data_IF_053448132583
#
_entry.id   IF_053448132583
#
_cell.length_a   1.000
_cell.length_b   1.000
_cell.length_c   1.000
_cell.angle_alpha   90.00
_cell.angle_beta   90.00
_cell.angle_gamma   90.00
#
_symmetry.space_group_name_H-M   'P 1'
#
loop_
_entity.id
_entity.type
_entity.pdbx_description
1 polymer ?
#
# COMPACT_ATOMS: atom_id res chain seq x y z
N UNK A 1 13.62 51.26 -76.09
CA UNK A 1 13.72 51.52 -75.00
C UNK A 1 13.02 50.02 -74.08
N UNK A 2 13.95 49.35 -73.54
CA UNK A 2 14.04 48.26 -72.53
C UNK A 2 14.00 46.66 -73.04
N UNK A 3 14.13 45.74 -72.32
CA UNK A 3 15.39 44.89 -72.50
C UNK A 3 13.99 43.65 -72.51
N UNK A 4 14.65 42.21 -73.87
CA UNK A 4 13.89 41.14 -73.23
C UNK A 4 14.70 40.61 -72.06
N UNK A 5 14.14 39.51 -70.91
CA UNK A 5 14.45 38.98 -70.26
C UNK A 5 14.51 37.55 -70.21
N UNK A 6 15.85 36.60 -70.22
CA UNK A 6 16.29 35.45 -70.60
C UNK A 6 15.63 34.78 -69.77
N UNK A 7 14.77 33.80 -70.89
CA UNK A 7 14.16 32.78 -70.21
C UNK A 7 15.28 31.19 -70.77
N UNK A 8 15.79 30.31 -70.01
CA UNK A 8 16.55 29.07 -70.30
C UNK A 8 17.50 28.08 -69.40
N UNK A 9 16.78 27.13 -68.76
CA UNK A 9 17.26 26.15 -68.35
C UNK A 9 18.34 26.17 -66.89
N UNK A 10 17.86 26.15 -65.91
CA UNK A 10 18.95 25.28 -64.72
C UNK A 10 18.44 24.20 -64.41
N UNK A 11 19.07 22.62 -65.12
CA UNK A 11 18.48 21.42 -64.69
C UNK A 11 19.17 21.41 -63.13
N UNK A 12 18.52 21.07 -62.34
CA UNK A 12 18.66 20.90 -60.76
C UNK A 12 18.41 19.40 -60.91
N UNK A 13 19.81 18.57 -60.69
CA UNK A 13 19.92 17.38 -60.59
C UNK A 13 19.66 17.18 -58.89
N UNK A 14 18.67 16.71 -58.07
CA UNK A 14 18.51 16.52 -56.82
C UNK A 14 18.75 14.85 -57.00
N UNK A 15 19.65 14.56 -56.62
CA UNK A 15 20.69 13.55 -56.45
C UNK A 15 20.04 13.00 -54.99
N UNK A 16 18.74 12.58 -55.19
CA UNK A 16 18.33 11.49 -53.92
C UNK A 16 20.02 10.63 -53.47
N UNK A 17 20.39 10.73 -52.76
CA UNK A 17 21.52 9.97 -51.72
C UNK A 17 20.05 9.36 -50.97
N UNK A 18 20.36 7.61 -51.55
CA UNK A 18 20.06 7.27 -50.59
C UNK A 18 20.34 6.74 -48.86
N UNK A 19 20.00 6.90 -48.19
CA UNK A 19 21.25 6.96 -46.95
C UNK A 19 21.65 5.39 -46.82
N UNK A 20 22.41 5.10 -46.86
CA UNK A 20 23.67 3.90 -46.62
C UNK A 20 23.03 3.56 -45.33
N UNK A 21 22.58 2.07 -45.87
CA UNK A 21 22.27 1.10 -44.84
C UNK A 21 23.37 0.69 -44.20
N UNK A 22 22.99 1.06 -42.54
CA UNK A 22 23.99 0.87 -41.67
C UNK A 22 24.07 -1.11 -41.43
N UNK A 23 25.54 -1.45 -42.23
CA UNK A 23 25.47 -2.57 -42.17
C UNK A 23 25.34 -4.08 -40.44
N UNK A 24 24.43 -4.31 -40.43
CA UNK A 24 24.11 -5.22 -38.85
C UNK A 24 25.56 -5.61 -38.99
N UNK A 25 24.99 -5.98 -37.73
CA UNK A 25 26.47 -6.70 -37.14
C UNK A 25 25.87 -7.71 -35.81
N UNK A 26 26.98 -8.93 -36.49
CA UNK A 26 26.18 -10.29 -35.88
C UNK A 26 27.08 -10.93 -34.73
N UNK A 27 26.96 -11.21 -33.92
CA UNK A 27 28.32 -11.98 -32.71
C UNK A 27 28.74 -13.03 -33.39
N UNK A 28 30.02 -12.99 -33.46
CA UNK A 28 30.53 -13.94 -33.66
C UNK A 28 31.69 -14.98 -32.09
N UNK A 29 31.86 -16.41 -32.28
CA UNK A 29 32.51 -16.87 -31.50
C UNK A 29 34.08 -16.20 -30.87
N UNK A 30 34.07 -15.79 -29.90
CA UNK A 30 34.71 -15.00 -29.02
C UNK A 30 34.56 -13.35 -28.82
N UNK A 31 32.78 -13.27 -29.03
CA UNK A 31 32.39 -12.48 -28.21
C UNK A 31 32.39 -10.95 -29.19
N UNK A 32 33.39 -11.00 -30.13
CA UNK A 32 33.10 -9.62 -31.15
C UNK A 32 32.33 -9.74 -32.07
N UNK A 33 31.67 -8.54 -32.53
CA UNK A 33 30.78 -7.92 -33.55
C UNK A 33 31.39 -8.06 -34.84
N UNK A 34 30.94 -8.95 -35.51
CA UNK A 34 31.43 -8.98 -37.45
C UNK A 34 30.15 -8.46 -38.32
N UNK A 35 30.84 -8.08 -39.24
CA UNK A 35 29.64 -7.66 -40.59
C UNK A 35 28.48 -8.98 -40.75
N UNK A 36 27.09 -9.33 -40.81
CA UNK A 36 26.64 -10.09 -40.97
C UNK A 36 26.37 -10.62 -42.78
N UNK A 37 27.14 -12.09 -42.77
CA UNK A 37 27.34 -12.60 -43.88
C UNK A 37 26.68 -12.88 -44.68
N UNK A 38 25.52 -12.64 -44.18
CA UNK A 38 23.96 -12.99 -45.18
C UNK A 38 22.86 -12.62 -44.23
N UNK A 39 21.90 -12.79 -45.37
CA UNK A 39 20.18 -12.57 -45.00
C UNK A 39 19.27 -13.21 -43.57
N UNK A 40 20.29 -14.36 -43.66
CA UNK A 40 19.18 -15.23 -42.71
C UNK A 40 20.22 -15.01 -40.76
N UNK A 41 21.51 -14.72 -40.91
CA UNK A 41 22.40 -14.10 -40.46
C UNK A 41 21.73 -12.82 -39.40
N UNK A 42 21.51 -11.84 -40.48
CA UNK A 42 20.99 -10.70 -40.17
C UNK A 42 19.96 -10.55 -39.57
N UNK A 43 18.79 -11.37 -40.12
CA UNK A 43 17.80 -11.63 -39.24
C UNK A 43 17.48 -12.13 -38.26
N UNK A 44 18.51 -13.49 -37.88
CA UNK A 44 18.61 -14.00 -36.74
C UNK A 44 19.90 -13.02 -35.44
N UNK A 45 20.34 -12.22 -35.78
CA UNK A 45 20.66 -10.84 -35.32
C UNK A 45 19.48 -9.92 -34.67
N UNK A 46 18.55 -9.72 -35.36
CA UNK A 46 17.66 -8.82 -35.33
C UNK A 46 16.43 -9.47 -34.63
N UNK A 47 16.28 -10.54 -34.45
CA UNK A 47 15.74 -11.65 -33.51
C UNK A 47 16.08 -11.59 -32.38
N UNK A 48 17.35 -12.31 -32.18
CA UNK A 48 17.90 -12.20 -30.96
C UNK A 48 18.21 -10.63 -29.77
N UNK A 49 18.75 -9.51 -31.22
CA UNK A 49 18.48 -8.46 -30.40
C UNK A 49 17.12 -7.72 -29.68
N UNK A 50 16.28 -8.15 -30.23
CA UNK A 50 15.03 -8.09 -30.44
C UNK A 50 14.22 -8.98 -28.61
N UNK A 51 14.66 -10.14 -28.59
CA UNK A 51 14.40 -11.22 -27.57
C UNK A 51 15.60 -10.68 -26.62
N UNK A 52 16.25 -9.73 -26.21
CA UNK A 52 17.33 -9.39 -25.47
C UNK A 52 16.91 -8.14 -24.99
N UNK A 53 15.79 -6.99 -26.16
CA UNK A 53 15.24 -6.20 -25.45
C UNK A 53 13.96 -6.70 -24.68
N UNK A 54 13.37 -7.20 -25.39
CA UNK A 54 12.07 -8.00 -24.54
C UNK A 54 12.62 -8.61 -23.45
N UNK A 55 13.60 -9.30 -22.93
CA UNK A 55 14.23 -10.07 -22.06
C UNK A 55 14.28 -8.52 -20.92
N UNK A 56 15.31 -7.50 -21.59
CA UNK A 56 15.25 -6.76 -20.15
C UNK A 56 14.13 -5.66 -19.81
N UNK A 57 12.91 -5.59 -20.94
CA UNK A 57 11.96 -5.32 -20.46
C UNK A 57 11.07 -6.09 -19.49
N UNK A 58 11.23 -7.46 -19.44
CA UNK A 58 10.62 -8.22 -18.66
C UNK A 58 11.26 -8.02 -17.62
N UNK A 59 12.66 -8.00 -17.47
CA UNK A 59 12.98 -7.72 -15.99
C UNK A 59 12.95 -6.73 -15.62
N UNK A 60 12.57 -5.60 -16.09
CA UNK A 60 12.64 -3.98 -15.35
C UNK A 60 10.96 -4.45 -15.09
N UNK A 61 9.93 -4.56 -15.76
CA UNK A 61 8.71 -5.11 -15.73
C UNK A 61 8.63 -5.87 -14.62
N UNK A 62 9.21 -6.92 -13.69
CA UNK A 62 9.19 -7.69 -12.52
C UNK A 62 9.67 -7.01 -11.59
N UNK A 63 10.96 -6.71 -11.89
CA UNK A 63 11.25 -5.91 -10.69
C UNK A 63 10.00 -4.53 -10.03
N UNK A 64 9.43 -4.29 -11.22
CA UNK A 64 8.24 -2.90 -10.70
C UNK A 64 7.26 -3.75 -9.87
N UNK A 65 6.86 -4.86 -10.71
CA UNK A 65 5.69 -5.50 -9.75
C UNK A 65 6.20 -6.03 -8.45
N UNK A 66 7.20 -6.82 -8.32
CA UNK A 66 8.04 -6.70 -6.90
C UNK A 66 7.70 -5.83 -5.78
N UNK A 67 8.49 -4.72 -6.39
CA UNK A 67 8.98 -3.56 -4.98
C UNK A 67 7.12 -3.30 -5.19
N UNK A 68 6.32 -3.40 -6.10
CA UNK A 68 4.68 -3.07 -5.78
C UNK A 68 4.10 -3.63 -4.74
N UNK A 69 4.38 -5.19 -4.92
CA UNK A 69 3.82 -6.22 -3.94
C UNK A 69 4.31 -6.01 -2.62
N UNK A 70 5.32 -5.15 -2.77
CA UNK A 70 5.94 -5.26 -1.38
C UNK A 70 5.65 -3.62 -0.66
N UNK A 71 4.85 -2.90 -1.87
CA UNK A 71 4.34 -1.64 -1.38
C UNK A 71 2.56 -1.89 -0.32
N UNK A 72 2.83 -0.77 0.88
CA UNK A 72 1.97 -0.99 1.68
C UNK A 72 0.73 -0.16 0.73
N UNK A 73 -0.22 -0.25 -0.26
CA UNK A 73 -1.32 0.94 -0.78
C UNK A 73 -2.15 1.14 0.60
N UNK A 74 -2.01 2.16 1.29
CA UNK A 74 -2.81 2.39 2.44
C UNK A 74 -3.90 3.40 2.00
N UNK A 75 -5.40 3.03 2.48
CA UNK A 75 -6.76 4.06 2.01
C UNK A 75 -7.05 4.83 3.22
N UNK A 76 -8.12 5.29 3.27
CA UNK A 76 -8.40 6.00 4.74
C UNK A 76 -9.96 6.13 4.56
N UNK A 77 -11.12 6.29 5.53
CA UNK A 77 -12.52 6.98 4.97
C UNK A 77 -12.94 7.46 6.13
N UNK A 78 -13.24 8.84 5.79
CA UNK A 78 -13.81 9.67 6.85
C UNK A 78 -15.28 9.54 6.56
N UNK A 79 -16.09 10.06 7.65
CA UNK A 79 -17.97 10.65 7.45
C UNK A 79 -18.12 11.58 7.84
N UNK A 80 -19.28 12.29 7.88
CA UNK A 80 -19.36 13.51 8.37
C UNK A 80 -20.62 12.69 9.47
N UNK A 81 -20.29 13.07 10.80
CA UNK A 81 -20.71 12.76 11.91
C UNK A 81 -22.44 12.74 12.01
N UNK A 82 -23.22 13.60 11.15
CA UNK A 82 -24.19 14.42 11.04
C UNK A 82 -24.96 14.10 9.73
N UNK A 83 -24.29 14.16 9.09
CA UNK A 83 -25.15 13.97 7.45
C UNK A 83 -24.64 12.60 6.78
N UNK A 84 -23.50 12.03 7.53
CA UNK A 84 -23.24 10.91 6.82
C UNK A 84 -22.88 10.48 5.65
N UNK A 85 -22.35 11.97 5.12
CA UNK A 85 -21.55 12.30 3.84
C UNK A 85 -20.08 11.30 3.76
N UNK A 86 -19.65 10.33 3.32
CA UNK A 86 -18.23 9.71 2.97
C UNK A 86 -17.05 10.97 2.47
N UNK A 87 -15.93 11.00 2.78
CA UNK A 87 -14.66 10.91 2.25
C UNK A 87 -14.28 9.78 2.45
N UNK A 88 -13.25 9.76 1.23
CA UNK A 88 -12.44 8.63 1.28
C UNK A 88 -10.89 9.05 -0.03
N UNK A 89 -9.89 8.98 1.02
CA UNK A 89 -8.59 8.64 0.37
C UNK A 89 -7.77 6.93 0.02
N UNK A 90 -7.24 6.82 -1.37
CA UNK A 90 -7.21 5.39 -1.73
C UNK A 90 -5.23 5.72 -2.26
N UNK A 91 -4.76 4.28 -2.35
CA UNK A 91 -3.49 4.22 -2.77
C UNK A 91 -2.37 5.21 -2.05
N UNK A 92 -2.09 5.12 -0.70
CA UNK A 92 -1.19 5.73 0.03
C UNK A 92 0.18 5.07 0.10
N UNK A 93 1.53 5.63 0.27
CA UNK A 93 2.40 4.35 0.65
C UNK A 93 2.48 4.21 1.76
N UNK A 94 1.95 4.96 2.91
CA UNK A 94 1.95 4.80 4.38
C UNK A 94 0.65 5.45 5.09
N UNK A 95 0.23 4.73 6.06
CA UNK A 95 -0.93 4.80 6.85
C UNK A 95 -0.93 6.40 7.83
N UNK A 96 0.21 7.36 7.71
CA UNK A 96 -0.21 8.41 8.41
C UNK A 96 -0.48 9.08 7.14
N UNK A 97 0.04 8.70 6.13
CA UNK A 97 0.09 10.02 4.89
C UNK A 97 -1.47 9.70 4.54
N UNK A 98 -2.24 8.48 4.52
CA UNK A 98 -3.39 8.29 4.06
C UNK A 98 -4.29 9.23 5.41
N UNK A 99 -4.27 9.01 6.33
CA UNK A 99 -4.80 9.67 7.81
C UNK A 99 -4.37 11.31 7.39
N UNK A 100 -3.36 11.96 7.06
CA UNK A 100 -3.16 13.62 7.16
C UNK A 100 -4.03 13.96 5.23
N UNK A 101 -3.80 12.89 4.80
CA UNK A 101 -4.72 13.37 3.46
C UNK A 101 -6.21 13.34 3.46
N UNK A 102 -6.81 12.27 4.58
CA UNK A 102 -7.62 12.27 4.91
C UNK A 102 -8.72 13.65 5.97
N UNK A 103 -7.54 14.39 6.27
CA UNK A 103 -7.99 15.38 7.17
C UNK A 103 -8.28 16.19 6.41
N UNK A 104 -7.36 16.83 5.38
CA UNK A 104 -7.59 17.42 4.22
C UNK A 104 -8.80 17.41 3.39
N UNK A 105 -9.00 16.05 3.46
CA UNK A 105 -10.25 15.96 2.66
C UNK A 105 -11.40 16.44 3.33
N UNK A 106 -11.29 16.31 4.75
CA UNK A 106 -12.51 16.81 5.51
C UNK A 106 -12.16 18.37 5.75
N UNK A 107 -11.19 18.76 5.17
CA UNK A 107 -10.86 20.68 6.14
C UNK A 107 -12.05 21.14 5.12
N UNK A 108 -12.74 22.21 6.52
CA UNK A 108 -14.05 22.71 6.08
C UNK A 108 -15.37 21.30 7.05
N UNK A 109 -15.03 20.71 6.82
CA UNK A 109 -16.27 19.74 7.96
C UNK A 109 -15.71 19.74 9.10
N UNK A 110 -16.58 20.45 10.13
CA UNK A 110 -16.14 20.31 12.04
C UNK A 110 -16.25 18.73 11.81
N UNK A 111 -17.60 17.92 11.55
CA UNK A 111 -18.62 16.95 12.10
C UNK A 111 -17.88 16.09 11.01
N UNK A 112 -16.32 16.17 10.26
CA UNK A 112 -15.78 14.90 9.70
C UNK A 112 -15.03 14.28 10.38
N UNK A 113 -15.24 12.80 10.67
CA UNK A 113 -14.57 12.21 11.11
C UNK A 113 -13.75 10.98 10.64
N UNK A 114 -12.85 10.25 11.26
CA UNK A 114 -12.20 9.03 10.32
C UNK A 114 -13.03 7.98 11.29
N UNK A 115 -13.45 7.17 9.89
CA UNK A 115 -13.83 5.96 10.26
C UNK A 115 -13.17 4.62 9.95
N UNK A 116 -11.98 4.34 9.30
CA UNK A 116 -11.38 4.00 9.41
C UNK A 116 -9.97 3.94 8.60
N UNK A 117 -8.92 2.90 8.75
CA UNK A 117 -7.96 3.40 7.62
C UNK A 117 -7.32 1.65 6.99
N UNK A 118 -6.80 1.51 6.01
CA UNK A 118 -6.96 -0.04 5.62
C UNK A 118 -5.94 -0.11 4.63
N UNK A 119 -5.69 -1.48 4.12
CA UNK A 119 -4.68 -2.09 3.31
C UNK A 119 -4.76 -2.93 2.71
N UNK A 120 -4.90 -3.29 1.35
CA UNK A 120 -5.17 -4.30 0.81
C UNK A 120 -6.49 -5.34 0.42
N UNK A 121 -7.59 -4.24 0.68
CA UNK A 121 -8.60 -4.88 1.23
C UNK A 121 -9.88 -3.89 0.42
N UNK A 122 -11.26 -4.06 0.61
CA UNK A 122 -11.95 -3.13 0.42
C UNK A 122 -13.03 -2.50 1.60
N UNK A 123 -13.01 -1.80 2.13
CA UNK A 123 -14.32 -0.74 2.84
C UNK A 123 -15.44 -0.78 2.05
N UNK A 124 -16.88 -1.18 2.53
CA UNK A 124 -18.16 -0.71 2.31
C UNK A 124 -18.80 -0.25 3.23
N UNK A 125 -19.80 0.84 2.94
CA UNK A 125 -21.05 1.24 3.91
C UNK A 125 -22.45 0.40 3.20
N UNK A 126 -23.03 -0.04 4.09
CA UNK A 126 -24.57 -0.05 3.99
C UNK A 126 -25.10 1.17 4.89
N UNK A 127 -26.64 1.70 4.42
CA UNK A 127 -27.23 3.17 5.07
C UNK A 127 -28.59 2.17 5.39
N UNK A 128 -29.10 2.31 6.47
CA UNK A 128 -30.31 2.18 6.89
C UNK A 128 -31.22 3.24 6.23
N UNK A 129 -32.81 3.11 6.51
CA UNK A 129 -33.68 4.09 6.00
C UNK A 129 -33.93 5.41 6.97
N UNK A 130 -33.59 5.42 8.73
CA UNK A 130 -33.31 6.33 9.42
C UNK A 130 -31.78 7.18 9.16
N UNK A 131 -31.11 6.51 8.41
CA UNK A 131 -29.41 7.52 8.02
C UNK A 131 -28.51 6.44 8.92
N UNK A 132 -28.76 5.61 9.39
CA UNK A 132 -27.55 4.36 9.91
C UNK A 132 -27.01 3.97 8.86
N UNK A 133 -25.67 4.09 9.94
CA UNK A 133 -23.91 3.34 8.59
C UNK A 133 -23.91 2.36 9.16
N UNK A 134 -23.73 1.36 8.85
CA UNK A 134 -22.83 0.11 9.17
C UNK A 134 -21.77 -0.28 7.90
N UNK A 135 -20.42 -0.65 8.04
CA UNK A 135 -19.50 -0.64 8.06
C UNK A 135 -18.93 -2.24 7.78
N UNK A 136 -18.63 -2.82 6.47
CA UNK A 136 -17.83 -3.74 6.45
C UNK A 136 -16.50 -4.21 5.92
N UNK A 137 -15.56 -4.88 5.89
CA UNK A 137 -14.30 -5.09 4.92
C UNK A 137 -14.38 -6.58 4.56
N UNK A 138 -14.07 -6.98 3.50
CA UNK A 138 -13.61 -7.73 2.43
C UNK A 138 -12.57 -7.62 1.36
N UNK A 139 -11.43 -8.51 1.33
CA UNK A 139 -10.65 -7.98 0.07
C UNK A 139 -11.43 -8.39 -1.34
N UNK A 140 -12.40 -9.10 -1.43
CA UNK A 140 -13.19 -9.42 -2.76
C UNK A 140 -14.53 -7.79 -2.49
N UNK A 141 -14.13 -7.37 -3.57
CA UNK A 141 -15.22 -6.01 -3.70
C UNK A 141 -16.95 -6.53 -3.91
N UNK A 142 -17.17 -7.69 -4.36
CA UNK A 142 -18.59 -7.97 -4.20
C UNK A 142 -19.00 -8.53 -2.91
N UNK A 143 -18.01 -9.34 -1.93
CA UNK A 143 -18.29 -9.61 -0.33
C UNK A 143 -18.20 -8.74 0.54
N UNK A 144 -17.67 -7.53 0.13
CA UNK A 144 -17.33 -6.46 1.23
C UNK A 144 -18.95 -5.83 1.31
N UNK A 145 -19.48 -5.47 0.21
CA UNK A 145 -21.09 -4.73 0.34
C UNK A 145 -22.46 -5.98 0.83
N UNK A 146 -21.54 -7.09 0.41
CA UNK A 146 -23.08 -8.14 0.92
C UNK A 146 -23.15 -8.24 3.00
N UNK A 147 -21.10 -7.98 2.91
CA UNK A 147 -20.97 -7.54 4.36
C UNK A 147 -21.63 -6.89 5.04
N UNK A 148 -21.17 -5.50 4.68
CA UNK A 148 -21.93 -4.35 5.10
C UNK A 148 -23.12 -4.37 5.16
N UNK A 149 -24.08 -4.73 4.08
CA UNK A 149 -25.64 -5.06 4.30
C UNK A 149 -26.30 -6.05 5.51
N UNK A 150 -25.17 -6.87 5.58
CA UNK A 150 -25.44 -7.71 6.75
C UNK A 150 -25.22 -7.35 7.94
N UNK A 151 -24.67 -6.52 8.16
CA UNK A 151 -23.85 -5.43 9.56
C UNK A 151 -24.87 -4.73 9.65
N UNK A 152 -25.80 -3.79 8.72
CA UNK A 152 -26.61 -3.52 8.69
C UNK A 152 -27.85 -4.08 9.28
N UNK A 153 -28.49 -5.47 8.69
CA UNK A 153 -29.49 -5.84 9.08
C UNK A 153 -29.11 -6.15 10.77
N UNK A 154 -28.33 -7.13 10.76
CA UNK A 154 -27.73 -7.40 12.50
C UNK A 154 -27.83 -6.43 13.22
N UNK A 155 -27.76 -4.80 12.89
CA UNK A 155 -27.65 -3.88 13.73
C UNK A 155 -28.95 -3.60 14.02
N UNK A 156 -30.39 -4.07 13.05
CA UNK A 156 -31.56 -3.54 13.38
C UNK A 156 -32.24 -2.58 12.98
N UNK A 157 -31.58 -1.92 11.81
CA UNK A 157 -31.85 -1.12 10.41
C UNK A 157 -32.89 -1.46 9.96
N UNK A 158 -33.78 -0.95 9.25
CA UNK A 158 -34.36 -1.10 7.87
C UNK A 158 -34.39 -0.75 6.93
N UNK A 159 -34.32 -1.03 5.71
CA UNK A 159 -33.95 -0.83 4.33
C UNK A 159 -32.50 -0.44 3.38
N UNK A 160 -32.17 -1.86 4.66
CA UNK A 160 -30.62 -1.34 4.14
C UNK A 160 -30.14 -1.98 2.97
N UNK A 161 -28.89 -0.57 2.37
CA UNK A 161 -28.75 -0.83 1.03
C UNK A 161 -27.11 -0.22 0.89
N UNK A 162 -26.66 -0.79 0.17
CA UNK A 162 -25.00 -0.58 0.41
C UNK A 162 -25.03 -0.36 -1.72
N UNK A 163 -24.53 0.94 -1.66
CA UNK A 163 -24.51 1.39 -2.88
C UNK A 163 -22.75 0.73 -3.41
N UNK A 164 -22.50 0.91 -4.88
CA UNK A 164 -20.96 0.14 -5.68
C UNK A 164 -20.05 1.49 -4.98
N UNK A 165 -21.14 3.11 -5.00
CA UNK A 165 -19.81 3.97 -5.12
C UNK A 165 -19.73 3.93 -3.51
N UNK A 166 -20.44 3.84 -2.58
CA UNK A 166 -20.42 3.60 -0.88
C UNK A 166 -19.06 2.60 -0.60
N UNK A 167 -18.22 1.80 -1.79
CA UNK A 167 -17.31 0.58 -1.95
C UNK A 167 -15.94 1.50 -2.21
N UNK A 168 -14.59 1.31 -1.20
CA UNK A 168 -13.36 2.03 -1.78
C UNK A 168 -12.43 1.09 -1.48
N UNK A 169 -11.46 1.12 -2.41
CA UNK A 169 -10.61 -0.52 -2.10
C UNK A 169 -9.26 0.50 -2.28
N UNK A 170 -8.29 -0.23 -1.64
CA UNK A 170 -6.85 -0.05 -1.48
C UNK A 170 -5.82 -1.12 -1.26
N UNK A 171 -4.79 -0.84 -2.13
CA UNK A 171 -3.75 -2.30 -2.40
C UNK A 171 -3.13 -2.29 -3.67
N UNK A 172 -1.96 -3.37 -3.46
CA UNK A 172 -1.59 -3.80 -4.91
C UNK A 172 -2.43 -4.56 -5.81
N UNK A 173 -3.54 -5.11 -4.96
CA UNK A 173 -4.46 -5.77 -6.23
C UNK A 173 -5.83 -4.71 -6.96
N UNK A 174 -5.48 -3.35 -6.26
CA UNK A 174 -6.48 -2.70 -6.62
C UNK A 174 -5.89 -1.05 -7.49
N UNK A 175 -4.68 -1.55 -7.80
CA UNK A 175 -3.85 -0.03 -8.60
C UNK A 175 -3.67 -0.97 -10.27
N UNK A 176 -3.64 -0.49 -11.09
CA UNK A 176 -2.83 -0.49 -12.06
C UNK A 176 -1.59 0.64 -12.83
N UNK A 177 -0.94 0.36 -11.76
CA UNK A 177 0.26 1.34 -12.11
C UNK A 177 0.88 1.66 -13.35
N UNK A 178 0.69 1.06 -14.59
CA UNK A 178 1.11 1.28 -15.67
C UNK A 178 -0.19 2.41 -16.39
N UNK A 179 -1.23 2.17 -16.06
CA UNK A 179 -2.22 3.34 -16.59
C UNK A 179 -2.31 4.52 -15.57
N UNK A 180 -2.03 4.34 -14.22
CA UNK A 180 -2.43 4.73 -13.27
C UNK A 180 -4.27 4.56 -12.67
N UNK A 181 -4.71 3.84 -13.23
CA UNK A 181 -6.06 3.39 -12.87
C UNK A 181 -5.91 2.98 -11.34
N UNK A 182 -6.71 3.55 -10.49
CA UNK A 182 -7.18 3.32 -9.23
C UNK A 182 -8.82 2.96 -9.69
N UNK A 183 -9.28 1.88 -9.35
CA UNK A 183 -10.15 1.41 -8.99
C UNK A 183 -10.97 0.05 -8.33
N UNK A 184 -12.33 -0.58 -8.17
CA UNK A 184 -12.39 -1.39 -7.82
C UNK A 184 -12.20 -3.10 -8.51
N UNK A 185 -11.13 -3.20 -9.73
CA UNK A 185 -11.41 -3.80 -10.63
C UNK A 185 -9.64 -4.63 -10.76
N UNK A 186 -9.74 -5.57 -9.99
CA UNK A 186 -8.25 -6.73 -10.04
C UNK A 186 -7.89 -6.63 -11.47
N UNK A 187 -6.31 -6.63 -11.17
CA UNK A 187 -5.92 -6.60 -12.74
C UNK A 187 -6.96 -7.36 -13.66
N UNK A 188 -6.98 -6.33 -14.80
CA UNK A 188 -7.50 -6.63 -16.37
C UNK A 188 -7.22 -8.13 -16.40
N UNK A 189 -8.55 -8.85 -17.56
CA UNK A 189 -8.02 -10.26 -17.88
C UNK A 189 -7.00 -10.12 -18.73
N UNK A 190 -6.71 -9.47 -19.51
CA UNK A 190 -5.45 -9.19 -20.37
C UNK A 190 -4.04 -8.24 -19.36
N UNK A 191 -3.75 -7.99 -18.33
CA UNK A 191 -3.02 -7.89 -17.52
C UNK A 191 -2.69 -9.53 -16.63
N UNK A 192 -3.65 -10.15 -16.32
CA UNK A 192 -3.63 -11.58 -15.84
C UNK A 192 -3.16 -12.23 -16.76
N UNK A 193 -3.54 -12.26 -18.06
CA UNK A 193 -3.09 -13.02 -19.03
C UNK A 193 -2.07 -13.22 -19.44
N UNK A 194 -1.08 -11.76 -19.53
CA UNK A 194 0.26 -10.86 -19.95
C UNK A 194 1.04 -11.96 -18.75
N UNK A 195 0.54 -11.76 -17.64
CA UNK A 195 1.60 -12.07 -16.68
C UNK A 195 1.43 -14.17 -16.56
N UNK A 196 0.04 -14.80 -17.04
CA UNK A 196 0.21 -15.78 -17.28
C UNK A 196 1.47 -16.79 -17.90
N UNK A 197 1.37 -15.59 -19.36
CA UNK A 197 2.00 -15.89 -20.85
C UNK A 197 3.28 -15.50 -20.19
N UNK A 198 3.89 -14.76 -19.35
CA UNK A 198 5.04 -14.24 -19.02
C UNK A 198 6.04 -15.24 -17.62
N UNK A 199 5.16 -15.75 -16.82
CA UNK A 199 4.98 -16.57 -15.52
C UNK A 199 5.45 -18.05 -16.27
N UNK A 200 5.30 -18.49 -17.20
CA UNK A 200 5.67 -20.00 -17.61
C UNK A 200 4.53 -21.12 -16.94
N UNK A 201 3.11 -20.14 -17.43
CA UNK A 201 2.36 -21.06 -17.07
C UNK A 201 1.95 -21.63 -15.71
N UNK A 202 1.02 -22.39 -15.20
CA UNK A 202 0.79 -22.69 -14.19
C UNK A 202 1.70 -22.67 -13.06
N UNK A 203 2.99 -23.34 -13.07
CA UNK A 203 4.08 -23.70 -12.28
C UNK A 203 4.45 -21.85 -11.80
N UNK A 204 4.75 -20.66 -12.29
CA UNK A 204 4.77 -19.34 -12.12
C UNK A 204 3.64 -18.73 -11.24
N UNK A 205 2.40 -19.40 -11.45
CA UNK A 205 0.92 -18.97 -10.48
C UNK A 205 1.20 -19.41 -9.42
N UNK A 206 1.47 -20.90 -9.58
CA UNK A 206 1.05 -21.63 -8.45
C UNK A 206 2.15 -21.11 -6.76
N UNK A 207 3.09 -20.21 -7.20
CA UNK A 207 3.73 -20.03 -5.80
C UNK A 207 4.76 -18.82 -5.97
N UNK A 208 4.02 -17.34 -5.77
CA UNK A 208 5.26 -16.27 -5.37
C UNK A 208 6.72 -16.82 -4.84
N UNK A 209 6.49 -17.32 -3.78
CA UNK A 209 7.51 -17.39 -3.04
C UNK A 209 8.41 -18.55 -3.71
N UNK A 210 8.19 -19.22 -4.31
CA UNK A 210 9.24 -20.03 -5.29
C UNK A 210 9.89 -19.61 -6.39
N UNK A 211 9.44 -17.89 -6.47
CA UNK A 211 9.70 -17.29 -8.43
C UNK A 211 10.40 -16.43 -7.90
N UNK A 212 10.74 -16.09 -6.21
CA UNK A 212 11.59 -15.07 -5.48
C UNK A 212 10.88 -13.79 -5.39
N UNK A 213 9.09 -13.90 -5.35
CA UNK A 213 8.35 -12.48 -5.37
C UNK A 213 8.19 -12.62 -3.99
N UNK A 214 7.98 -10.75 -3.68
CA UNK A 214 7.42 -10.15 -2.36
C UNK A 214 6.13 -10.94 -2.39
N UNK A 215 5.66 -11.22 -0.85
CA UNK A 215 4.50 -11.20 -0.71
C UNK A 215 3.92 -10.62 -0.65
N UNK A 216 2.79 -10.76 -0.94
CA UNK A 216 1.51 -9.03 -0.66
C UNK A 216 1.17 -9.09 0.59
N UNK A 217 1.13 -7.93 1.46
CA UNK A 217 0.69 -8.08 2.55
C UNK A 217 -0.55 -8.01 3.07
N UNK A 218 -0.99 -8.93 3.97
CA UNK A 218 -2.60 -9.47 4.44
C UNK A 218 -3.22 -8.33 4.23
N UNK A 219 -4.48 -8.32 4.15
CA UNK A 219 -5.87 -7.42 4.38
C UNK A 219 -5.63 -6.87 5.81
N UNK A 220 -5.74 -5.53 5.90
CA UNK A 220 -5.95 -5.47 6.94
C UNK A 220 -6.55 -3.96 7.10
N UNK A 221 -7.64 -3.33 8.09
CA UNK A 221 -8.71 -2.50 8.67
C UNK A 221 -7.93 -2.70 10.13
N UNK A 222 -8.52 -1.06 10.29
CA UNK A 222 -8.76 -0.94 11.54
C UNK A 222 -9.61 0.75 11.70
N UNK A 223 -11.41 0.16 12.13
CA UNK A 223 -11.60 1.26 12.26
C UNK A 223 -11.52 1.68 13.99
N UNK A 224 -12.16 3.22 13.72
CA UNK A 224 -12.41 3.60 14.96
C UNK A 224 -13.86 3.51 15.14
N UNK A 225 -13.47 2.67 16.66
CA UNK A 225 -14.79 1.83 17.15
C UNK A 225 -16.25 2.90 17.74
N UNK A 226 -15.78 4.13 17.92
CA UNK A 226 -16.73 5.09 18.70
C UNK A 226 -17.22 5.96 17.50
N UNK A 227 -16.40 6.13 16.52
CA UNK A 227 -17.74 6.76 15.16
C UNK A 227 -17.97 5.60 14.50
N UNK A 228 -17.84 4.73 14.47
CA UNK A 228 -18.73 3.52 13.75
C UNK A 228 -20.14 3.20 14.86
N UNK A 229 -19.73 3.21 16.10
CA UNK A 229 -20.73 2.55 16.64
C UNK A 229 -22.09 4.37 16.75
N UNK A 230 -21.20 5.17 16.63
CA UNK A 230 -21.71 6.61 16.33
C UNK A 230 -22.81 6.79 15.28
N UNK A 231 -22.46 6.45 14.36
CA UNK A 231 -22.50 6.74 12.66
C UNK A 231 -23.87 5.56 12.77
N UNK A 232 -23.91 4.43 13.43
CA UNK A 232 -24.58 3.40 13.55
C UNK A 232 -25.98 3.70 14.11
N UNK A 233 -25.98 4.71 14.77
CA UNK A 233 -27.39 5.49 15.34
C UNK A 233 -28.37 5.99 14.34
N UNK A 234 -29.58 6.25 14.40
CA UNK A 234 -30.10 6.69 13.41
C UNK A 234 -30.26 8.20 13.52
N UNK A 235 -30.48 9.54 12.41
CA UNK A 235 -30.15 10.17 12.45
C UNK A 235 -30.31 11.54 12.78
N UNK A 236 -31.97 10.67 13.61
CA UNK A 236 -32.06 11.74 14.88
C UNK A 236 -32.02 11.71 16.20
N UNK A 237 -30.93 10.38 16.52
CA UNK A 237 -30.17 10.13 17.27
C UNK A 237 -29.23 10.89 17.49
N UNK A 238 -28.40 11.21 16.33
CA UNK A 238 -26.91 11.74 16.35
C UNK A 238 -27.07 13.61 15.91
N UNK A 239 -27.93 13.69 15.66
CA UNK A 239 -28.46 15.27 15.51
C UNK A 239 -28.19 16.27 16.74
N UNK A 240 -27.53 16.89 16.42
CA UNK A 240 -27.02 18.01 17.90
C UNK A 240 -26.17 17.27 19.17
N UNK A 241 -25.76 16.20 18.89
CA UNK A 241 -24.92 15.46 19.65
C UNK A 241 -23.66 15.58 18.79
N UNK A 242 -22.42 15.71 19.02
CA UNK A 242 -21.20 15.34 18.69
C UNK A 242 -20.44 14.24 19.55
N UNK A 243 -20.14 12.94 18.41
CA UNK A 243 -19.58 12.06 19.49
C UNK A 243 -18.09 12.72 20.66
N UNK A 244 -18.11 11.94 21.64
CA UNK A 244 -17.13 12.25 22.35
C UNK A 244 -15.46 11.91 21.59
N UNK A 245 -15.19 13.05 20.83
CA UNK A 245 -14.15 12.90 20.29
C UNK A 245 -12.81 12.79 21.41
N UNK A 246 -12.60 10.99 20.81
CA UNK A 246 -11.55 11.13 21.72
C UNK A 246 -10.10 12.21 21.17
N UNK A 247 -9.13 11.98 21.38
CA UNK A 247 -7.79 12.73 20.75
C UNK A 247 -7.57 12.36 19.48
N UNK A 248 -8.46 11.69 18.73
CA UNK A 248 -9.39 10.59 17.31
C UNK A 248 -8.98 11.52 16.20
N UNK A 249 -7.83 12.16 16.49
CA UNK A 249 -6.97 12.31 15.24
C UNK A 249 -5.48 11.80 14.95
N UNK A 250 -4.81 10.93 15.85
CA UNK A 250 -4.00 10.08 16.87
C UNK A 250 -4.21 8.69 15.69
N UNK A 251 -3.46 8.19 15.02
CA UNK A 251 -3.07 6.84 14.81
C UNK A 251 -2.16 6.29 15.72
N UNK A 252 -2.31 5.20 16.25
CA UNK A 252 -1.40 4.45 17.29
C UNK A 252 -0.96 3.13 16.40
N UNK A 253 0.40 2.82 16.85
CA UNK A 253 1.27 1.95 16.64
C UNK A 253 0.92 0.95 17.93
N UNK A 254 0.94 -0.51 17.81
CA UNK A 254 1.65 -1.18 18.61
C UNK A 254 2.39 -2.46 17.82
N UNK A 255 3.46 -3.04 19.16
CA UNK A 255 4.51 -3.99 18.92
C UNK A 255 4.25 -5.00 20.01
N UNK A 256 4.09 -6.07 19.41
CA UNK A 256 3.58 -7.85 20.47
C UNK A 256 4.36 -8.13 20.05
N UNK A 257 4.91 -9.08 20.97
CA UNK A 257 5.90 -10.06 21.15
C UNK A 257 5.39 -11.37 21.62
N UNK A 258 5.70 -12.36 21.56
CA UNK A 258 5.33 -13.70 22.43
C UNK A 258 6.91 -14.44 22.62
N UNK A 259 7.06 -14.09 23.98
CA UNK A 259 8.30 -14.72 25.14
C UNK A 259 8.94 -16.45 24.63
N UNK A 260 7.89 -16.86 24.72
CA UNK A 260 8.31 -18.50 24.47
C UNK A 260 8.58 -18.67 22.95
N UNK A 261 7.50 -18.17 22.01
CA UNK A 261 7.37 -18.66 20.45
C UNK A 261 8.69 -17.77 20.15
N UNK A 262 9.02 -16.36 20.46
CA UNK A 262 9.82 -15.25 19.87
C UNK A 262 8.99 -14.81 18.59
N UNK A 263 8.06 -15.26 18.62
CA UNK A 263 6.69 -14.31 17.75
C UNK A 263 6.76 -13.02 17.72
N UNK A 264 6.70 -12.16 16.40
CA UNK A 264 6.38 -10.55 16.71
C UNK A 264 5.37 -10.31 15.49
N UNK A 265 4.50 -9.03 16.32
CA UNK A 265 3.44 -8.36 15.31
C UNK A 265 3.26 -7.17 15.43
N UNK A 266 2.88 -6.32 14.88
CA UNK A 266 2.62 -4.95 14.62
C UNK A 266 0.81 -5.12 14.76
N UNK A 267 0.44 -3.67 15.07
CA UNK A 267 -0.88 -3.58 14.65
C UNK A 267 -0.62 -1.93 14.82
N UNK A 268 -1.93 -1.67 13.74
CA UNK A 268 -2.16 0.18 13.97
C UNK A 268 -3.49 -0.18 14.43
N UNK A 269 -4.21 1.12 15.05
CA UNK A 269 -5.43 1.38 15.43
C UNK A 269 -5.56 3.19 15.62
N UNK A 270 -7.08 3.10 15.94
CA UNK A 270 -7.39 4.68 16.15
C UNK A 270 -7.35 4.68 17.65
N UNK A 271 -7.34 3.94 18.30
CA UNK A 271 -7.41 3.55 20.11
C UNK A 271 -6.08 2.81 20.02
N UNK A 272 -5.86 2.52 21.38
CA UNK A 272 -4.87 2.09 22.00
C UNK A 272 -5.22 0.07 21.53
N UNK A 273 -6.26 0.17 21.99
CA UNK A 273 -6.63 -0.81 22.94
C UNK A 273 -6.98 -2.05 21.40
N UNK A 274 -7.53 -1.37 19.86
CA UNK A 274 -7.72 -1.50 18.93
C UNK A 274 -5.81 -2.13 18.26
N UNK A 275 -4.84 -1.32 17.87
CA UNK A 275 -3.90 -1.50 17.79
C UNK A 275 -2.91 -2.62 18.58
N UNK A 276 -3.28 -2.25 19.59
CA UNK A 276 -2.57 -3.62 20.95
C UNK A 276 -2.92 -5.11 20.18
N UNK A 277 -4.61 -5.10 20.00
CA UNK A 277 -5.11 -6.55 19.40
C UNK A 277 -4.63 -6.63 18.33
N UNK A 278 -4.40 -5.41 17.53
CA UNK A 278 -4.10 -5.87 15.88
C UNK A 278 -2.85 -6.65 16.24
N UNK A 279 -1.72 -6.29 17.22
CA UNK A 279 -0.91 -6.00 17.34
C UNK A 279 -0.23 -7.39 18.15
N UNK A 280 -1.44 -8.13 18.18
CA UNK A 280 -1.40 -9.60 18.72
C UNK A 280 -1.86 -10.57 17.88
N UNK A 281 -3.12 -10.14 17.15
CA UNK A 281 -3.87 -11.08 16.05
C UNK A 281 -2.45 -11.38 15.10
N UNK A 282 -1.61 -10.10 14.56
CA UNK A 282 -0.47 -10.31 13.87
C UNK A 282 0.73 -11.13 14.16
N UNK A 283 0.89 -11.46 15.60
CA UNK A 283 1.56 -11.82 16.32
C UNK A 283 1.46 -13.12 16.46
N UNK A 284 -0.01 -14.11 16.25
CA UNK A 284 -0.46 -15.44 15.85
C UNK A 284 -0.04 -16.31 17.48
N UNK A 285 0.56 -15.68 18.02
CA UNK A 285 0.76 -17.11 18.88
C UNK A 285 -0.18 -16.84 20.48
N UNK A 286 -0.38 -17.77 21.14
CA UNK A 286 -1.01 -17.29 22.93
C UNK A 286 0.06 -16.84 23.20
N UNK A 287 1.12 -17.03 23.39
CA UNK A 287 2.04 -16.31 24.41
C UNK A 287 2.30 -14.73 23.73
N UNK A 288 1.52 -13.92 22.80
CA UNK A 288 1.83 -13.10 22.23
C UNK A 288 0.86 -11.82 23.31
N UNK A 289 2.48 -10.64 23.83
CA UNK A 289 1.68 -9.74 24.45
C UNK A 289 2.12 -8.47 23.99
N UNK A 290 1.60 -7.51 24.40
CA UNK A 290 1.59 -6.24 23.16
C UNK A 290 2.48 -5.33 24.57
N UNK A 291 3.82 -4.99 23.95
CA UNK A 291 4.74 -4.62 24.71
C UNK A 291 5.14 -2.70 24.87
N UNK A 292 4.42 -2.11 23.22
CA UNK A 292 4.40 -0.83 23.42
C UNK A 292 3.21 -0.71 22.61
N UNK A 293 2.56 0.26 22.62
CA UNK A 293 1.80 0.89 22.24
C UNK A 293 1.97 2.88 22.34
N UNK A 294 2.10 3.14 20.95
CA UNK A 294 2.84 4.62 20.53
C UNK A 294 1.27 5.27 20.04
N UNK A 295 1.34 6.50 20.12
CA UNK A 295 -0.20 7.02 19.34
C UNK A 295 1.09 8.86 18.51
N UNK A 296 0.32 9.17 17.29
CA UNK A 296 0.75 10.23 16.83
C UNK A 296 1.35 11.21 17.77
N UNK A 297 2.26 11.66 17.55
CA UNK A 297 3.39 12.57 18.36
C UNK A 297 4.30 11.85 19.55
N UNK A 298 4.20 10.32 19.96
CA UNK A 298 5.28 9.67 20.53
C UNK A 298 5.93 9.19 19.93
N UNK A 299 6.96 8.88 20.30
CA UNK A 299 8.26 8.01 19.92
C UNK A 299 8.50 6.60 20.76
N UNK A 300 8.76 5.52 20.07
CA UNK A 300 9.08 4.16 20.89
C UNK A 300 10.53 3.50 20.02
N UNK A 301 10.85 2.82 21.17
CA UNK A 301 11.89 1.88 20.65
C UNK A 301 11.95 0.54 20.95
N UNK A 302 11.88 -0.55 20.36
CA UNK A 302 12.22 -1.82 20.24
C UNK A 302 13.73 -2.37 20.65
N UNK A 303 13.89 -3.31 21.74
CA UNK A 303 15.24 -3.77 22.13
C UNK A 303 15.30 -5.30 21.66
N UNK A 304 15.89 -6.02 21.48
CA UNK A 304 15.91 -7.05 21.15
C UNK A 304 17.64 -7.50 22.45
N UNK A 305 17.17 -8.71 23.02
CA UNK A 305 18.27 -9.38 23.90
C UNK A 305 18.23 -11.03 23.83
N UNK A 306 19.37 -11.92 24.03
CA UNK A 306 19.30 -12.83 24.45
C UNK A 306 19.42 -13.47 26.38
N UNK A 307 18.70 -14.38 26.88
CA UNK A 307 18.97 -14.78 28.32
C UNK A 307 20.39 -15.59 28.26
N UNK A 308 20.55 -16.21 29.49
CA UNK A 308 21.47 -17.22 29.89
C UNK A 308 21.33 -18.75 28.66
N UNK A 309 19.71 -18.35 28.83
CA UNK A 309 19.61 -19.75 28.21
C UNK A 309 19.75 -19.80 26.31
N UNK A 310 20.09 -18.54 26.16
CA UNK A 310 19.56 -18.12 24.30
C UNK A 310 18.19 -18.14 23.63
N UNK A 311 17.59 -17.72 24.36
CA UNK A 311 16.32 -17.61 24.59
C UNK A 311 16.20 -15.86 24.08
N UNK A 312 15.73 -15.61 22.90
CA UNK A 312 15.32 -14.40 22.82
C UNK A 312 13.99 -13.42 23.56
N UNK A 313 14.51 -11.97 23.89
CA UNK A 313 13.48 -11.27 24.31
C UNK A 313 13.74 -9.64 23.59
N UNK A 314 12.29 -9.76 23.49
CA UNK A 314 11.94 -8.37 23.02
C UNK A 314 11.57 -6.99 24.48
N UNK A 315 12.11 -5.77 24.62
CA UNK A 315 11.80 -4.85 25.30
C UNK A 315 11.68 -3.68 24.41
N UNK A 316 10.54 -2.84 25.36
CA UNK A 316 10.23 -1.78 24.24
C UNK A 316 9.96 -0.49 25.39
N UNK A 317 10.21 0.98 25.09
CA UNK A 317 9.55 2.10 25.90
C UNK A 317 9.24 3.22 24.78
N UNK A 318 8.36 4.04 25.21
CA UNK A 318 8.13 5.24 24.93
C UNK A 318 9.19 6.55 25.67
N UNK A 319 9.19 7.26 24.56
CA UNK A 319 9.81 8.58 25.32
C UNK A 319 9.09 9.68 24.13
N UNK A 320 10.05 11.08 24.47
CA UNK A 320 9.38 12.17 23.36
C UNK A 320 10.84 12.40 21.73
N UNK A 321 11.46 11.27 22.04
CA UNK A 321 12.41 11.38 20.62
C UNK A 321 12.74 9.83 20.76
N UNK A 322 13.09 9.76 19.62
CA UNK A 322 13.91 8.33 19.11
C UNK A 322 15.10 7.44 19.78
N UNK A 323 15.74 8.59 20.44
CA UNK A 323 17.06 8.32 20.94
C UNK A 323 16.85 8.09 22.83
N UNK A 324 15.73 8.53 23.08
CA UNK A 324 15.97 8.71 24.87
C UNK A 324 14.69 7.04 24.73
N UNK A 325 13.91 6.80 23.74
CA UNK A 325 12.56 5.53 23.48
C UNK A 325 14.04 4.20 23.37
N UNK A 326 15.14 4.42 22.74
CA UNK A 326 16.50 3.45 22.52
C UNK A 326 17.01 3.39 23.80
N UNK A 327 17.74 4.55 24.56
CA UNK A 327 18.27 4.33 25.70
C UNK A 327 17.24 3.70 27.08
N UNK A 328 16.08 4.13 27.08
CA UNK A 328 14.64 3.76 27.97
C UNK A 328 14.96 1.87 27.52
N UNK A 329 14.40 1.68 26.16
CA UNK A 329 14.69 0.17 26.10
C UNK A 329 15.92 -0.59 25.96
N UNK A 330 16.84 -0.14 25.58
CA UNK A 330 18.35 -0.52 26.33
C UNK A 330 18.18 -0.71 27.87
N UNK A 331 18.26 0.23 28.63
CA UNK A 331 17.78 -0.49 29.68
C UNK A 331 17.18 -1.05 30.19
N UNK A 332 16.38 -0.99 29.93
CA UNK A 332 15.16 -2.15 30.53
C UNK A 332 15.60 -3.61 30.50
N UNK A 333 16.19 -3.76 29.28
CA UNK A 333 16.86 -4.99 28.27
C UNK A 333 18.00 -5.52 29.77
N UNK A 334 18.91 -4.43 29.46
CA UNK A 334 20.14 -5.00 30.04
C UNK A 334 19.85 -5.28 32.04
N UNK A 335 18.40 -3.72 32.59
CA UNK A 335 17.95 -4.63 33.52
C UNK A 335 17.45 -5.96 33.89
N UNK A 336 17.06 -6.55 32.68
CA UNK A 336 16.35 -7.68 32.35
C UNK A 336 17.42 -8.87 32.84
N UNK A 337 18.63 -8.72 32.91
CA UNK A 337 19.41 -9.37 32.66
C UNK A 337 19.79 -10.22 32.01
N UNK A 338 19.12 -9.43 30.53
CA UNK A 338 19.65 -10.17 28.85
C UNK A 338 21.18 -9.36 28.32
N UNK A 339 21.81 -10.53 27.36
CA UNK A 339 22.88 -10.28 26.81
C UNK A 339 23.20 -9.84 25.65
N UNK A 340 23.65 -8.94 24.62
CA UNK A 340 23.29 -8.62 23.45
C UNK A 340 22.43 -7.37 23.06
N UNK A 341 21.40 -7.03 24.46
CA UNK A 341 21.00 -5.93 23.92
C UNK A 341 21.45 -4.84 23.32
N UNK A 342 20.52 -5.05 22.12
CA UNK A 342 20.34 -3.78 20.75
C UNK A 342 19.15 -3.53 20.54
N UNK A 343 19.39 -2.29 20.14
CA UNK A 343 18.00 -1.80 19.44
C UNK A 343 17.70 -1.88 17.83
N UNK A 344 16.59 -2.79 17.69
CA UNK A 344 16.74 -2.93 16.50
C UNK A 344 15.29 -2.33 15.93
N UNK A 345 15.15 -1.50 16.75
CA UNK A 345 13.98 -0.03 15.59
C UNK A 345 13.62 0.63 17.06
N UNK A 346 13.58 1.85 15.90
CA UNK A 346 13.39 3.07 17.10
C UNK A 346 12.43 4.00 16.16
N UNK A 347 11.13 4.61 16.68
CA UNK A 347 10.49 5.42 15.21
C UNK A 347 9.53 6.68 16.16
N UNK A 348 9.10 7.60 15.71
CA UNK A 348 8.36 8.19 16.26
C UNK A 348 6.75 8.10 15.12
N UNK A 349 5.66 8.30 15.74
CA UNK A 349 4.36 7.92 14.66
C UNK A 349 4.27 9.69 14.72
N UNK A 350 5.00 9.92 13.71
CA UNK A 350 4.84 11.48 13.31
C UNK A 350 3.80 11.43 12.43
N UNK A 351 3.84 13.13 11.54
CA UNK A 351 2.72 13.64 10.77
C UNK A 351 3.77 13.80 9.72
N UNK A 352 3.23 13.80 8.28
CA UNK A 352 3.54 14.81 7.29
C UNK A 352 4.32 15.89 7.58
N UNK A 353 3.23 16.70 8.29
CA UNK A 353 3.72 18.21 8.19
C UNK A 353 4.69 18.21 9.11
N UNK A 354 5.24 17.21 10.51
CA UNK A 354 6.52 17.21 11.65
C UNK A 354 7.42 17.00 10.00
N UNK A 355 7.49 16.31 9.14
CA UNK A 355 8.93 15.37 8.50
C UNK A 355 8.90 16.76 6.92
N UNK A 356 7.83 17.23 6.92
CA UNK A 356 8.24 18.68 5.68
C UNK A 356 8.80 19.31 6.28
N UNK A 357 8.64 19.76 7.82
CA UNK A 357 9.14 21.14 8.51
C UNK A 357 10.87 20.89 8.52
N UNK A 358 11.17 19.39 8.30
CA UNK A 358 12.57 19.27 8.62
C UNK A 358 13.42 18.99 6.93
N UNK A 359 12.86 19.34 6.90
CA UNK A 359 13.82 19.71 4.81
C UNK A 359 13.80 21.09 4.39
#
# INVERSE_FOLDING_TARGET
MEDPMKYGLIALLLGLSLPAQAQQMCPASGGRLLPCQNFMEEQFAIYAAKEAEWAKADAEDAAADDANRASDYWGAIAANMQTGQIHHVEYVYRPIDALERMKQACAGDKQCDLVAIYRNTCVALARGDQGELFWADDAKPKLVQQKAMNACKAGGANGCRADERDRVCSGYDYVDIRTGEAGTGQQSLGSKLRAFKRKGGLLGAISPKLAGKSEVQPPQVAYNPMTAQFLSQPTSMRSGQSPAKPDGSSLWMAYAFGRNSGARGTGIGMVEGVSAAQARQTCGKSDCQTLVAARTGECFAIVGGVDARHVQQDFAAKAKNKELAGQAALKQCKSGGLQQCQVGFAECVKTLSEMAAQQ
#
